data_IF_953681693873
#
_entry.id   IF_953681693873
#
_cell.length_a   1.000
_cell.length_b   1.000
_cell.length_c   1.000
_cell.angle_alpha   90.00
_cell.angle_beta   90.00
_cell.angle_gamma   90.00
#
_symmetry.space_group_name_H-M   'P 1'
#
loop_
_entity.id
_entity.type
_entity.pdbx_description
1 polymer ?
#
# COMPACT_ATOMS: atom_id res chain seq x y z
N UNK A 1 -65.47 -34.23 -8.24
CA UNK A 1 -64.32 -33.37 -7.66
C UNK A 1 -63.30 -33.72 -8.56
N UNK A 2 -62.42 -32.63 -9.61
CA UNK A 2 -61.81 -32.84 -10.66
C UNK A 2 -60.15 -33.05 -10.31
N UNK A 3 -59.80 -34.20 -11.12
CA UNK A 3 -58.28 -34.25 -10.87
C UNK A 3 -57.56 -32.98 -11.58
N UNK A 4 -58.01 -31.94 -12.10
CA UNK A 4 -57.64 -31.16 -12.59
C UNK A 4 -56.99 -29.96 -11.44
N UNK A 5 -58.38 -30.03 -10.52
CA UNK A 5 -57.80 -29.13 -9.12
C UNK A 5 -56.26 -29.55 -8.18
N UNK A 6 -56.15 -30.90 -8.54
CA UNK A 6 -55.01 -31.41 -7.66
C UNK A 6 -53.84 -30.88 -8.37
N UNK A 7 -54.28 -30.76 -9.71
CA UNK A 7 -52.96 -30.56 -10.76
C UNK A 7 -52.19 -29.07 -10.36
N UNK A 8 -53.53 -28.39 -10.70
CA UNK A 8 -53.29 -27.07 -10.40
C UNK A 8 -53.02 -26.62 -8.87
N UNK A 9 -53.14 -27.20 -7.94
CA UNK A 9 -52.52 -27.13 -5.98
C UNK A 9 -51.14 -27.49 -6.46
N UNK A 10 -50.31 -28.63 -7.24
CA UNK A 10 -49.61 -29.60 -7.15
C UNK A 10 -48.34 -27.87 -7.49
N UNK A 11 -49.09 -27.24 -9.00
CA UNK A 11 -48.10 -26.19 -9.45
C UNK A 11 -47.98 -25.60 -8.67
N UNK A 12 -48.95 -24.99 -8.13
CA UNK A 12 -48.60 -23.73 -7.34
C UNK A 12 -47.52 -24.27 -6.36
N UNK A 13 -47.78 -25.04 -5.61
CA UNK A 13 -46.86 -25.38 -4.44
C UNK A 13 -45.20 -25.74 -4.36
N UNK A 14 -45.10 -25.79 -6.12
CA UNK A 14 -43.49 -26.11 -6.77
C UNK A 14 -42.99 -24.77 -6.86
N UNK A 15 -43.99 -23.49 -7.39
CA UNK A 15 -43.57 -22.19 -7.88
C UNK A 15 -43.27 -21.67 -6.55
N UNK A 16 -44.50 -22.21 -5.17
CA UNK A 16 -44.11 -21.33 -4.24
C UNK A 16 -42.86 -21.80 -3.52
N UNK A 17 -42.55 -23.28 -3.56
CA UNK A 17 -40.99 -23.96 -3.06
C UNK A 17 -39.86 -23.22 -3.71
N UNK A 18 -40.13 -23.13 -5.27
CA UNK A 18 -39.27 -22.87 -6.11
C UNK A 18 -38.60 -20.69 -5.47
N UNK A 19 -39.83 -20.20 -5.50
CA UNK A 19 -39.29 -18.66 -4.83
C UNK A 19 -38.78 -18.74 -3.23
N UNK A 20 -39.61 -19.63 -2.72
CA UNK A 20 -38.84 -19.60 -1.13
C UNK A 20 -37.17 -20.07 -1.59
N UNK A 21 -36.77 -20.62 -2.33
CA UNK A 21 -35.51 -21.22 -2.24
C UNK A 21 -34.48 -19.86 -3.12
N UNK A 22 -35.16 -19.31 -4.06
CA UNK A 22 -34.54 -18.17 -4.50
C UNK A 22 -33.85 -17.16 -3.59
N UNK A 23 -35.32 -17.01 -2.46
CA UNK A 23 -35.03 -15.58 -1.39
C UNK A 23 -34.12 -16.09 -0.50
N UNK A 24 -33.59 -17.81 -0.22
CA UNK A 24 -32.76 -17.76 0.82
C UNK A 24 -31.57 -17.91 0.49
N UNK A 25 -31.29 -18.55 -0.51
CA UNK A 25 -30.46 -18.30 -1.54
C UNK A 25 -29.60 -16.97 -1.79
N UNK A 26 -30.70 -16.10 -2.09
CA UNK A 26 -29.91 -14.52 -2.13
C UNK A 26 -29.78 -13.82 -0.73
N UNK A 27 -30.55 -14.47 0.31
CA UNK A 27 -30.22 -13.80 1.70
C UNK A 27 -28.79 -14.45 1.89
N UNK A 28 -28.54 -15.86 2.30
CA UNK A 28 -27.41 -16.45 2.33
C UNK A 28 -26.16 -15.77 1.82
N UNK A 29 -26.32 -15.31 0.14
CA UNK A 29 -25.29 -14.62 -0.27
C UNK A 29 -25.25 -13.40 0.38
N UNK A 30 -26.20 -12.82 0.69
CA UNK A 30 -26.22 -10.68 1.33
C UNK A 30 -25.59 -11.38 2.62
N UNK A 31 -25.90 -12.60 3.16
CA UNK A 31 -25.19 -12.62 4.77
C UNK A 31 -24.05 -12.71 4.47
N UNK A 32 -23.15 -13.90 3.41
CA UNK A 32 -21.50 -14.18 3.23
C UNK A 32 -21.01 -12.84 3.09
N UNK A 33 -21.79 -11.54 1.80
CA UNK A 33 -21.28 -10.67 2.16
C UNK A 33 -21.08 -9.46 3.61
N UNK A 34 -22.40 -9.28 3.67
CA UNK A 34 -22.18 -9.02 4.85
C UNK A 34 -21.72 -9.53 6.61
N UNK A 35 -20.84 -10.66 6.00
CA UNK A 35 -19.77 -11.49 7.18
C UNK A 35 -18.67 -10.76 6.97
N UNK A 36 -17.91 -10.07 5.83
CA UNK A 36 -17.04 -9.45 5.76
C UNK A 36 -17.14 -8.14 6.73
N UNK A 37 -15.75 -7.77 7.67
CA UNK A 37 -16.04 -6.80 8.54
C UNK A 37 -16.36 -5.36 7.63
N UNK A 38 -16.97 -4.38 7.83
CA UNK A 38 -17.02 -3.36 7.26
C UNK A 38 -15.73 -2.75 6.57
N UNK A 39 -15.80 -2.91 5.03
CA UNK A 39 -14.54 -2.61 4.54
C UNK A 39 -14.26 -0.78 4.54
N UNK A 40 -13.81 -1.14 6.39
CA UNK A 40 -12.90 0.34 6.47
C UNK A 40 -11.61 1.00 5.92
N UNK A 41 -12.87 1.91 4.81
CA UNK A 41 -12.05 2.60 3.63
C UNK A 41 -10.41 3.03 4.56
N UNK A 42 -9.81 2.19 4.47
CA UNK A 42 -8.27 2.75 5.01
C UNK A 42 -7.86 3.56 4.29
N UNK A 43 -7.49 5.25 5.02
CA UNK A 43 -6.54 6.04 4.27
C UNK A 43 -6.00 5.10 3.68
N UNK A 44 -5.65 6.12 2.45
CA UNK A 44 -4.42 5.90 1.04
C UNK A 44 -2.99 5.70 2.02
N UNK A 45 -2.32 6.66 2.59
CA UNK A 45 -1.31 6.66 3.52
C UNK A 45 -1.06 5.00 4.39
N UNK A 46 -2.40 5.06 5.15
CA UNK A 46 -1.91 3.81 6.15
C UNK A 46 -1.58 2.65 5.10
N UNK A 47 -2.62 2.46 4.12
CA UNK A 47 -2.43 1.09 3.27
C UNK A 47 -0.90 1.38 2.69
N UNK A 48 -0.32 2.63 2.42
CA UNK A 48 1.25 2.49 2.09
C UNK A 48 1.73 2.37 3.38
N UNK A 49 1.51 2.48 4.25
CA UNK A 49 2.49 2.29 5.25
C UNK A 49 2.71 0.82 5.94
N UNK A 50 1.75 -0.16 5.86
CA UNK A 50 1.84 -1.49 6.04
C UNK A 50 2.71 -1.92 4.82
N UNK A 51 2.94 -1.69 3.83
CA UNK A 51 3.26 -1.90 2.76
C UNK A 51 5.15 -1.39 2.91
N UNK A 52 5.14 -0.54 3.95
CA UNK A 52 6.86 -0.15 3.87
C UNK A 52 7.54 -0.50 4.38
N UNK A 53 8.86 -1.00 4.12
CA UNK A 53 10.39 -1.81 4.69
C UNK A 53 11.52 -0.89 5.31
N UNK A 54 12.47 -1.34 4.90
CA UNK A 54 13.61 -0.67 6.04
C UNK A 54 13.82 1.13 5.82
N UNK A 55 13.31 2.06 6.34
CA UNK A 55 13.51 3.27 5.85
C UNK A 55 12.41 4.10 4.89
N UNK A 56 11.54 3.21 5.01
CA UNK A 56 10.27 3.70 4.50
C UNK A 56 9.29 4.41 5.19
N UNK A 57 9.48 4.29 5.62
CA UNK A 57 8.68 5.67 6.40
C UNK A 57 9.65 6.93 6.63
N UNK A 58 10.60 6.92 6.95
CA UNK A 58 11.44 8.25 6.75
C UNK A 58 11.26 8.56 5.51
N UNK A 59 11.52 8.12 4.58
CA UNK A 59 11.43 8.62 2.96
C UNK A 59 10.12 9.19 2.70
N UNK A 60 9.23 8.25 3.44
CA UNK A 60 7.54 9.25 3.44
C UNK A 60 7.11 10.11 3.76
N UNK A 61 7.65 10.45 4.97
CA UNK A 61 7.52 11.43 6.06
C UNK A 61 8.69 12.54 5.11
N UNK A 62 9.39 13.02 4.56
CA UNK A 62 10.35 13.65 3.99
C UNK A 62 9.97 14.40 2.81
N UNK A 63 9.16 13.26 2.33
CA UNK A 63 8.56 13.40 0.90
C UNK A 63 7.06 14.26 1.83
N UNK A 64 6.79 13.93 2.06
CA UNK A 64 5.24 14.50 2.50
C UNK A 64 5.57 16.47 3.52
N UNK A 65 6.94 15.99 3.46
CA UNK A 65 7.22 17.54 4.37
C UNK A 65 7.86 18.23 3.52
N UNK A 66 8.28 17.86 2.38
CA UNK A 66 9.21 18.78 1.23
C UNK A 66 8.52 18.60 -0.01
N UNK A 67 7.50 18.29 -0.83
CA UNK A 67 6.60 18.05 -1.40
C UNK A 67 5.51 17.30 -1.57
N UNK A 68 4.66 18.62 -0.82
CA UNK A 68 3.22 17.86 -0.40
C UNK A 68 2.22 17.59 -1.19
N UNK A 69 1.65 18.34 -2.10
CA UNK A 69 0.45 17.92 -3.20
C UNK A 69 1.08 16.58 -4.14
N UNK A 70 2.83 16.52 -4.69
CA UNK A 70 3.23 15.82 -5.40
C UNK A 70 3.36 14.30 -4.63
N UNK A 71 2.99 14.64 -3.44
CA UNK A 71 3.43 13.36 -2.71
C UNK A 71 1.99 12.81 -2.24
N UNK A 72 1.33 13.62 -2.06
CA UNK A 72 -0.16 13.37 -1.98
C UNK A 72 -1.04 12.28 -3.11
N UNK A 73 -0.73 13.14 -4.40
CA UNK A 73 -0.50 11.92 -5.56
C UNK A 73 -0.39 10.91 -5.38
N UNK A 74 1.27 10.59 -5.23
CA UNK A 74 2.17 9.28 -4.81
C UNK A 74 1.23 8.32 -4.57
N UNK A 75 1.29 9.34 -3.14
CA UNK A 75 0.48 8.18 -2.34
C UNK A 75 -0.25 7.34 -2.31
N UNK A 76 -1.47 8.24 -2.77
CA UNK A 76 -3.34 7.72 -3.65
C UNK A 76 -2.48 6.91 -5.00
N UNK A 77 -1.95 7.04 -5.76
CA UNK A 77 -1.69 5.69 -6.54
C UNK A 77 -0.71 4.95 -6.10
N UNK A 78 0.03 4.96 -5.13
CA UNK A 78 0.77 3.45 -4.36
C UNK A 78 -0.33 2.54 -3.63
N UNK A 79 -1.26 3.51 -2.82
CA UNK A 79 -2.56 2.60 -2.49
C UNK A 79 -3.32 1.99 -3.15
N UNK A 80 -3.53 2.22 -4.27
CA UNK A 80 -4.86 1.71 -5.34
C UNK A 80 -3.70 0.63 -6.35
N UNK A 81 -2.12 0.79 -6.08
CA UNK A 81 -1.50 -0.45 -6.63
C UNK A 81 -1.60 -1.44 -5.52
N UNK A 82 -1.47 -1.63 -4.42
CA UNK A 82 -1.42 -2.35 -3.08
C UNK A 82 -2.65 -2.37 -3.33
N UNK A 83 -3.52 -2.28 -3.02
CA UNK A 83 -5.10 -2.36 -3.03
C UNK A 83 -5.67 -3.35 -4.16
N UNK A 84 -5.14 -3.06 -5.65
CA UNK A 84 -5.11 -3.76 -6.93
C UNK A 84 -4.32 -5.05 -6.89
N UNK A 85 -3.36 -5.11 -5.83
CA UNK A 85 -2.70 -6.28 -5.78
C UNK A 85 -1.42 -6.34 -6.96
N UNK A 86 -1.53 -5.23 -7.53
CA UNK A 86 -0.10 -5.19 -8.74
C UNK A 86 1.01 -5.36 -7.93
N UNK A 87 1.08 -4.61 -6.50
CA UNK A 87 2.38 -4.25 -6.13
C UNK A 87 1.84 -5.35 -4.46
N UNK A 88 2.38 -6.93 -4.31
CA UNK A 88 2.62 -6.82 -3.29
C UNK A 88 4.19 -7.69 -2.49
N UNK A 89 4.94 -6.64 -2.76
CA UNK A 89 6.34 -6.47 -2.54
C UNK A 89 6.17 -5.61 -1.31
N UNK A 90 7.34 -5.75 -0.41
CA UNK A 90 7.43 -4.68 0.04
C UNK A 90 8.17 -3.79 -0.16
N UNK A 91 7.83 -2.15 -0.01
CA UNK A 91 8.60 -1.01 -0.69
C UNK A 91 9.48 -0.14 0.53
N UNK A 92 11.07 -0.69 0.31
CA UNK A 92 12.18 -0.09 0.94
C UNK A 92 12.25 1.79 0.88
N UNK A 93 12.87 1.85 1.85
CA UNK A 93 13.10 3.75 1.07
C UNK A 93 14.16 3.80 0.14
N UNK A 94 14.83 2.61 -0.16
CA UNK A 94 15.69 2.74 -1.66
C UNK A 94 14.40 2.63 -2.42
N UNK A 95 13.84 2.09 -2.46
CA UNK A 95 12.70 1.80 -3.34
C UNK A 95 12.08 2.93 -3.68
N UNK A 96 11.50 3.30 -2.68
CA UNK A 96 10.22 5.07 -2.82
C UNK A 96 11.51 6.02 -3.13
N UNK A 97 12.59 6.36 -2.83
CA UNK A 97 13.76 7.31 -3.29
C UNK A 97 14.04 7.46 -4.36
N UNK A 98 14.03 5.97 -5.34
CA UNK A 98 14.76 5.81 -7.13
C UNK A 98 13.08 6.03 -7.44
N UNK A 99 11.54 5.96 -7.31
CA UNK A 99 10.67 6.25 -7.43
C UNK A 99 10.68 7.92 -7.49
N UNK A 100 10.31 8.77 -6.53
CA UNK A 100 10.27 10.09 -6.34
C UNK A 100 11.64 10.43 -7.22
N UNK A 101 12.50 10.00 -7.58
CA UNK A 101 14.38 10.26 -8.68
C UNK A 101 13.32 10.34 -9.82
N UNK A 102 12.68 9.39 -10.21
CA UNK A 102 11.98 9.09 -11.78
C UNK A 102 11.38 9.94 -11.88
N UNK A 103 10.46 10.31 -11.11
CA UNK A 103 9.30 11.41 -11.30
C UNK A 103 9.69 13.06 -11.05
N UNK A 104 10.93 12.93 -10.51
CA UNK A 104 11.82 14.22 -10.49
C UNK A 104 11.80 15.00 -9.05
N UNK A 105 11.53 14.32 -8.05
CA UNK A 105 11.09 15.48 -6.90
C UNK A 105 12.80 14.23 -5.93
N UNK A 106 13.40 15.56 -5.98
CA UNK A 106 14.43 15.04 -4.90
C UNK A 106 14.26 15.55 -3.82
N UNK A 107 14.38 14.27 -2.87
CA UNK A 107 13.77 14.18 -1.86
C UNK A 107 15.03 13.95 -1.10
N UNK A 108 15.43 15.61 -0.09
CA UNK A 108 16.46 15.31 0.74
C UNK A 108 16.62 14.67 2.05
N UNK A 109 17.47 13.39 2.59
CA UNK A 109 17.44 12.76 3.24
C UNK A 109 18.98 13.14 4.04
N UNK A 110 18.56 12.90 5.88
CA UNK A 110 19.76 13.18 6.52
C UNK A 110 20.86 11.92 6.46
N UNK A 111 21.75 12.05 5.71
CA UNK A 111 22.30 10.77 5.09
C UNK A 111 23.88 11.08 6.08
N UNK A 112 24.33 10.62 6.77
CA UNK A 112 26.15 10.16 7.44
C UNK A 112 26.69 9.10 6.98
N UNK A 113 27.56 9.40 6.30
CA UNK A 113 28.49 7.93 5.84
C UNK A 113 29.69 8.12 6.93
N UNK A 114 30.14 6.77 7.01
CA UNK A 114 31.03 6.73 7.78
C UNK A 114 32.10 5.81 7.13
N UNK A 115 33.05 6.20 7.29
CA UNK A 115 34.34 5.56 6.63
C UNK A 115 35.29 4.75 7.81
N UNK A 116 35.53 3.17 7.45
CA UNK A 116 36.43 3.08 8.82
C UNK A 116 37.97 3.10 8.24
N UNK A 117 38.58 3.83 9.12
CA UNK A 117 39.87 4.29 8.58
C UNK A 117 40.95 3.65 10.01
N UNK A 118 41.64 2.83 9.69
CA UNK A 118 42.77 2.59 11.01
C UNK A 118 42.15 1.88 12.13
N UNK A 119 41.08 1.06 12.09
CA UNK A 119 40.15 0.68 12.93
C UNK A 119 39.21 1.59 14.16
N UNK A 120 39.15 2.90 13.01
CA UNK A 120 38.15 3.66 13.52
C UNK A 120 37.33 4.24 12.70
N UNK A 121 35.93 4.83 13.06
CA UNK A 121 35.12 5.41 12.18
C UNK A 121 35.21 6.79 12.37
N UNK A 122 35.88 7.46 10.95
CA UNK A 122 35.65 8.95 11.00
C UNK A 122 34.72 9.34 9.76
N UNK A 123 33.88 10.33 9.76
CA UNK A 123 32.74 10.44 8.99
C UNK A 123 33.78 11.31 7.45
N UNK A 124 32.96 10.70 6.17
CA UNK A 124 33.45 10.94 4.87
C UNK A 124 33.94 12.29 4.31
N UNK A 125 33.05 13.31 5.26
CA UNK A 125 32.65 14.93 5.05
C UNK A 125 34.29 15.43 5.74
N UNK A 126 35.09 14.29 6.63
CA UNK A 126 36.11 14.30 7.28
C UNK A 126 37.54 14.36 6.72
N UNK A 127 37.14 12.86 6.27
CA UNK A 127 38.24 12.46 5.12
C UNK A 127 38.32 13.30 4.19
N UNK A 128 37.41 13.36 3.45
CA UNK A 128 37.57 14.63 2.38
C UNK A 128 38.07 16.35 2.61
N UNK A 129 37.56 16.51 3.44
CA UNK A 129 38.40 18.06 3.93
C UNK A 129 39.64 17.87 4.22
N UNK A 130 40.39 16.77 4.97
CA UNK A 130 42.27 17.06 4.94
C UNK A 130 43.16 16.67 3.34
N UNK A 131 42.63 16.58 2.34
CA UNK A 131 43.47 16.59 1.19
C UNK A 131 44.05 17.57 0.81
N UNK A 132 42.83 18.90 1.07
CA UNK A 132 43.48 20.05 0.41
C UNK A 132 44.68 20.98 0.95
N UNK A 133 45.46 20.10 2.05
CA UNK A 133 46.47 20.90 2.72
C UNK A 133 47.91 19.99 3.55
N UNK A 134 47.81 19.32 2.34
CA UNK A 134 49.80 18.48 2.23
C UNK A 134 50.33 18.29 0.76
N UNK A 135 49.85 19.40 -0.27
CA UNK A 135 50.79 19.65 -1.31
C UNK A 135 51.68 20.52 -1.28
N UNK A 136 51.82 21.22 -0.40
CA UNK A 136 52.74 22.94 -0.42
C UNK A 136 53.58 23.02 0.56
N UNK A 137 54.28 21.82 1.37
CA UNK A 137 56.15 22.11 1.62
C UNK A 137 57.06 21.50 1.53
N UNK A 138 58.03 22.83 0.42
CA UNK A 138 59.30 21.86 -0.02
C UNK A 138 60.52 20.62 1.07
#
# INVERSE_FOLDING_TARGET
MSNEDSELERLKAKRLAEMQQNISTRQEIEKSTNNLPPKETKHPRDILVEHLGFRGLEVLRNAESQFTNDTKTVVEKLAELITSGEITENIDGGKLLTLFRSIGLNIRMETKINIEQDGKFVSLSDKLSNHSSDDGEE
#
